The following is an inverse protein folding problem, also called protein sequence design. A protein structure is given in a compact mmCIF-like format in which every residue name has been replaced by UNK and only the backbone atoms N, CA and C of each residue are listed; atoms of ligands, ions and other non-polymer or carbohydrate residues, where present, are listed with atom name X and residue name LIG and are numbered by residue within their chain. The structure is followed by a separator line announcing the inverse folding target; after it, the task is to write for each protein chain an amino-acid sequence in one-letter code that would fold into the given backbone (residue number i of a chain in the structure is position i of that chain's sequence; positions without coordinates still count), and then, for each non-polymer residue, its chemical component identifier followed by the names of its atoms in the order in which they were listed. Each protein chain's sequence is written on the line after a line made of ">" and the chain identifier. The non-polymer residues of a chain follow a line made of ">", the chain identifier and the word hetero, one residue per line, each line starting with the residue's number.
data_IF_917487528776
#
_entry.id   IF_917487528776
#
_cell.length_a   1.000
_cell.length_b   1.000
_cell.length_c   1.000
_cell.angle_alpha   90.00
_cell.angle_beta   90.00
_cell.angle_gamma   90.00
#
_symmetry.space_group_name_H-M   'P 1'
#
loop_
_entity.id
_entity.type
_entity.pdbx_description
1 polymer ?
#
# COMPACT_ATOMS: atom_id res chain seq x y z
N UNK A 1 4.95 7.13 -36.18
CA UNK A 1 4.55 7.38 -35.16
C UNK A 1 4.30 8.50 -35.07
N UNK A 2 2.70 8.65 -35.11
CA UNK A 2 2.09 9.70 -34.81
C UNK A 2 1.84 10.36 -33.04
N UNK A 3 3.29 11.33 -32.90
CA UNK A 3 2.89 12.01 -31.77
C UNK A 3 1.51 13.00 -31.62
N UNK A 4 0.60 12.13 -31.27
CA UNK A 4 -0.75 13.13 -30.45
C UNK A 4 -0.20 13.33 -29.75
N UNK A 5 0.20 14.53 -29.20
CA UNK A 5 0.78 15.69 -28.31
C UNK A 5 -0.94 15.86 -27.70
N UNK A 6 -1.54 15.50 -26.86
CA UNK A 6 -2.67 15.52 -26.31
C UNK A 6 -2.65 17.07 -25.83
N UNK A 7 -3.71 17.67 -26.29
CA UNK A 7 -3.52 19.17 -26.41
C UNK A 7 -4.11 19.15 -24.98
N UNK A 8 -3.38 20.14 -24.19
CA UNK A 8 -3.59 20.60 -22.58
C UNK A 8 -5.28 21.09 -22.61
N UNK A 9 -5.75 19.97 -21.72
CA UNK A 9 -6.96 20.23 -21.66
C UNK A 9 -7.58 18.94 -21.66
N UNK A 10 -7.19 18.14 -22.91
CA UNK A 10 -7.83 16.67 -23.15
C UNK A 10 -8.10 15.61 -22.58
N UNK A 11 -9.19 15.34 -22.52
CA UNK A 11 -10.04 13.94 -21.78
C UNK A 11 -9.88 12.65 -22.61
N UNK A 12 -8.31 11.97 -21.31
CA UNK A 12 -7.94 10.84 -21.11
C UNK A 12 -9.25 9.76 -21.20
N UNK A 13 -9.51 8.91 -22.34
CA UNK A 13 -10.00 7.46 -22.19
C UNK A 13 -9.23 6.38 -20.76
N UNK A 14 -9.64 6.52 -19.31
CA UNK A 14 -9.38 5.66 -18.32
C UNK A 14 -9.11 4.31 -18.85
N UNK A 15 -8.47 3.66 -18.97
CA UNK A 15 -8.58 2.11 -18.76
C UNK A 15 -8.44 1.45 -17.13
N UNK A 16 -9.82 1.13 -17.33
CA UNK A 16 -10.34 0.84 -16.17
C UNK A 16 -10.31 -1.39 -15.78
N UNK A 17 -9.55 -1.68 -16.85
CA UNK A 17 -9.07 -3.40 -16.95
C UNK A 17 -8.02 -3.18 -15.41
N UNK A 18 -7.60 -2.21 -15.24
CA UNK A 18 -6.36 -2.31 -14.01
C UNK A 18 -6.68 -1.85 -12.54
N UNK A 19 -8.20 -1.81 -12.64
CA UNK A 19 -8.39 -0.87 -11.74
C UNK A 19 -9.91 -2.07 -10.59
N UNK A 20 -9.68 -1.50 -9.66
CA UNK A 20 -10.90 -2.08 -9.23
C UNK A 20 -12.15 -1.31 -9.42
N UNK A 21 -13.42 -1.70 -9.31
CA UNK A 21 -14.82 -0.34 -10.04
C UNK A 21 -14.92 0.20 -8.70
N UNK A 22 -15.08 1.66 -9.31
CA UNK A 22 -15.47 2.68 -8.02
C UNK A 22 -16.25 1.83 -7.02
N UNK A 23 -17.54 1.79 -7.62
CA UNK A 23 -18.74 1.22 -6.99
C UNK A 23 -18.63 -0.07 -7.19
N UNK A 24 -18.74 -0.87 -5.75
CA UNK A 24 -18.80 -2.58 -5.34
C UNK A 24 -20.25 -2.76 -4.34
N UNK A 25 -21.39 -3.10 -5.25
CA UNK A 25 -22.52 -3.32 -3.87
C UNK A 25 -22.54 -3.77 -2.76
N UNK A 26 -20.79 -4.87 -2.69
CA UNK A 26 -20.77 -6.08 -1.53
C UNK A 26 -19.58 -5.14 -0.41
N UNK A 27 -18.84 -3.99 -1.12
CA UNK A 27 -18.23 -3.07 -0.42
C UNK A 27 -19.23 -1.76 -0.13
N UNK A 28 -19.87 -1.93 1.54
CA UNK A 28 -20.20 -0.30 1.96
C UNK A 28 -19.74 0.68 1.76
N UNK A 29 -18.57 0.38 1.58
CA UNK A 29 -18.24 1.94 1.83
C UNK A 29 -17.80 2.58 0.43
N UNK A 30 -17.92 1.68 -0.62
CA UNK A 30 -17.77 1.62 -2.32
C UNK A 30 -19.48 2.63 -2.36
N UNK A 31 -20.50 2.48 -1.74
CA UNK A 31 -21.38 2.93 -2.32
C UNK A 31 -22.25 3.86 -1.69
N UNK A 32 -21.10 4.33 -0.41
CA UNK A 32 -21.34 5.70 0.41
C UNK A 32 -20.24 6.75 -0.25
N UNK A 33 -19.18 6.38 -0.98
CA UNK A 33 -17.85 7.43 -1.66
C UNK A 33 -18.19 7.03 -2.91
N UNK A 34 -18.27 6.46 -3.54
CA UNK A 34 -18.29 6.34 -4.92
C UNK A 34 -18.98 7.92 -5.84
N UNK A 35 -18.03 7.79 -6.71
CA UNK A 35 -18.64 9.33 -7.75
C UNK A 35 -20.11 9.28 -7.98
N UNK A 36 -20.77 10.37 -7.82
CA UNK A 36 -22.46 10.19 -8.39
C UNK A 36 -22.30 10.22 -10.03
N UNK A 37 -20.80 10.83 -10.54
CA UNK A 37 -20.85 11.28 -11.95
C UNK A 37 -19.71 10.53 -12.13
N UNK A 38 -19.37 10.69 -13.62
CA UNK A 38 -18.12 9.80 -14.62
C UNK A 38 -17.14 10.73 -13.94
N UNK A 39 -15.91 9.71 -13.88
CA UNK A 39 -14.34 10.26 -13.52
C UNK A 39 -14.20 10.48 -14.79
N UNK A 40 -13.49 11.93 -14.44
CA UNK A 40 -12.66 12.58 -16.40
C UNK A 40 -11.62 12.45 -16.09
N UNK A 41 -10.55 12.04 -16.88
CA UNK A 41 -8.65 11.80 -16.77
C UNK A 41 -8.61 13.08 -17.65
N UNK A 42 -7.48 13.47 -16.86
CA UNK A 42 -7.53 14.61 -17.42
C UNK A 42 -5.27 14.70 -18.35
N UNK A 43 -4.93 14.56 -19.21
CA UNK A 43 -3.16 14.35 -19.37
C UNK A 43 -2.58 15.55 -17.75
N UNK A 44 -1.27 14.91 -17.90
CA UNK A 44 -0.58 14.96 -17.09
C UNK A 44 -0.11 16.80 -17.58
N UNK A 45 0.34 17.60 -16.71
CA UNK A 45 0.98 19.04 -17.29
C UNK A 45 2.27 18.75 -16.19
N UNK A 46 3.06 19.67 -16.59
CA UNK A 46 4.87 19.89 -15.70
C UNK A 46 4.25 19.79 -14.75
N UNK A 47 3.05 20.97 -14.22
CA UNK A 47 2.94 20.82 -12.87
C UNK A 47 2.60 19.73 -12.23
N UNK A 48 2.29 18.77 -12.73
CA UNK A 48 1.94 17.31 -11.75
C UNK A 48 3.06 16.68 -11.99
N UNK A 49 4.32 16.81 -12.88
CA UNK A 49 5.25 15.74 -13.23
C UNK A 49 6.45 16.74 -12.57
N UNK A 50 6.70 17.88 -11.99
CA UNK A 50 7.45 18.95 -11.03
C UNK A 50 6.97 19.49 -10.19
N UNK A 51 6.65 18.50 -9.41
CA UNK A 51 6.26 18.93 -7.94
C UNK A 51 7.72 19.16 -7.12
N UNK A 52 7.16 19.59 -5.55
CA UNK A 52 8.31 19.41 -5.09
C UNK A 52 8.48 18.10 -4.83
N UNK A 53 10.34 17.53 -4.48
CA UNK A 53 10.52 15.99 -3.96
C UNK A 53 10.07 16.51 -2.46
N UNK A 54 9.99 15.16 -1.51
CA UNK A 54 9.98 15.34 -0.82
C UNK A 54 11.50 14.86 -0.37
N UNK A 55 11.78 15.72 0.58
CA UNK A 55 13.35 16.00 1.51
C UNK A 55 13.67 14.74 2.39
N UNK A 56 15.13 14.37 2.03
CA UNK A 56 15.75 13.30 2.92
C UNK A 56 15.39 13.81 4.12
N UNK A 57 15.76 14.80 5.37
CA UNK A 57 15.64 15.23 6.09
C UNK A 57 14.30 14.94 6.70
N UNK A 58 12.85 14.74 6.38
CA UNK A 58 11.78 14.44 6.55
C UNK A 58 11.86 13.13 6.93
N UNK A 59 12.80 12.08 7.52
CA UNK A 59 12.84 10.51 7.65
C UNK A 59 13.19 10.68 9.58
N UNK A 60 13.06 10.35 10.09
CA UNK A 60 13.60 10.38 11.63
C UNK A 60 14.74 8.64 11.40
N UNK A 61 15.38 8.71 12.30
CA UNK A 61 16.61 7.37 12.24
C UNK A 61 15.39 6.33 12.53
N UNK A 62 14.56 6.47 13.19
CA UNK A 62 13.27 4.68 13.29
C UNK A 62 12.37 4.69 12.38
N UNK A 63 12.22 5.79 11.33
CA UNK A 63 11.00 6.11 10.81
C UNK A 63 10.35 4.69 10.15
N UNK A 64 11.91 3.83 9.48
CA UNK A 64 11.16 2.21 9.19
C UNK A 64 11.17 1.30 10.14
N UNK A 65 10.92 1.57 11.76
CA UNK A 65 11.21 0.56 12.59
C UNK A 65 10.10 0.62 13.63
N UNK A 66 8.64 0.29 13.25
CA UNK A 66 7.38 0.47 13.56
C UNK A 66 7.46 -0.31 15.33
N UNK A 67 8.07 -1.29 15.09
CA UNK A 67 9.08 -1.95 16.39
C UNK A 67 9.23 -1.10 18.06
N UNK A 68 9.78 0.19 17.37
CA UNK A 68 10.45 1.09 18.25
C UNK A 68 10.33 2.69 18.10
N UNK A 69 10.04 3.01 16.78
CA UNK A 69 9.42 4.38 16.88
C UNK A 69 8.69 5.08 17.85
N UNK A 70 7.68 4.32 18.47
CA UNK A 70 6.82 4.99 19.31
C UNK A 70 6.79 4.20 20.41
N UNK A 71 7.64 3.28 20.79
CA UNK A 71 7.52 2.74 22.00
C UNK A 71 8.28 3.81 22.54
N UNK A 72 8.24 3.39 24.35
CA UNK A 72 8.90 3.98 25.80
C UNK A 72 10.29 3.80 25.31
N UNK A 73 11.22 4.32 25.92
CA UNK A 73 12.67 3.76 26.42
C UNK A 73 12.95 2.32 27.19
N UNK A 74 13.18 1.69 26.07
CA UNK A 74 13.45 0.13 26.59
C UNK A 74 12.56 -1.03 26.57
N UNK A 75 11.59 -0.51 25.69
CA UNK A 75 10.20 -1.30 25.63
C UNK A 75 10.00 -1.52 24.15
N UNK A 76 9.08 -2.29 23.26
CA UNK A 76 9.02 -2.59 22.16
C UNK A 76 7.49 -2.88 22.11
N UNK A 77 7.16 -2.78 20.71
CA UNK A 77 5.14 -3.47 20.24
C UNK A 77 5.57 -4.80 20.51
N UNK A 78 4.39 -5.23 21.41
CA UNK A 78 3.93 -6.37 21.34
C UNK A 78 3.54 -7.33 20.24
N UNK A 79 4.39 -8.72 19.38
CA UNK A 79 3.49 -9.25 18.48
C UNK A 79 4.52 -10.33 17.86
N UNK A 80 4.60 -10.92 16.44
CA UNK A 80 5.05 -11.55 15.95
C UNK A 80 5.94 -10.42 15.55
N UNK A 81 7.39 -10.50 15.19
CA UNK A 81 7.98 -9.22 14.93
C UNK A 81 7.97 -10.12 13.38
N UNK A 82 8.07 -8.87 12.00
CA UNK A 82 8.60 -9.42 10.69
C UNK A 82 8.87 -8.23 10.40
N UNK A 83 10.17 -8.35 9.15
CA UNK A 83 10.50 -7.61 8.37
C UNK A 83 9.96 -7.94 6.86
N UNK A 84 8.95 -6.45 6.62
CA UNK A 84 8.73 -6.59 4.85
C UNK A 84 9.78 -5.89 4.33
N UNK A 85 10.07 -6.28 3.26
CA UNK A 85 11.54 -5.84 2.44
C UNK A 85 10.87 -6.01 0.71
N UNK A 86 11.47 -5.45 -0.18
CA UNK A 86 10.76 -5.30 -1.84
C UNK A 86 11.32 -4.51 -2.43
N UNK A 87 11.22 -4.26 -3.02
CA UNK A 87 11.80 -3.34 -4.49
C UNK A 87 10.73 -2.35 -5.87
N UNK A 88 10.81 -1.22 -5.40
CA UNK A 88 10.06 -0.22 -6.26
C UNK A 88 10.39 -0.14 -7.96
N UNK A 89 9.68 -0.99 -8.57
CA UNK A 89 10.44 -1.06 -10.11
C UNK A 89 9.52 -0.51 -10.71
N UNK A 90 9.67 0.13 -12.35
CA UNK A 90 9.28 -0.09 -13.26
C UNK A 90 8.34 -1.00 -14.02
N UNK A 91 7.81 -0.78 -14.83
CA UNK A 91 7.31 -1.78 -15.56
C UNK A 91 8.45 -2.87 -16.92
N UNK A 92 9.27 -2.00 -16.72
CA UNK A 92 10.82 -2.69 -17.29
C UNK A 92 11.97 -3.15 -16.75
N UNK A 93 11.44 -3.73 -15.21
CA UNK A 93 11.95 -4.27 -13.86
C UNK A 93 12.82 -3.05 -13.61
N UNK A 94 12.82 -1.81 -13.99
CA UNK A 94 14.20 -0.89 -13.72
C UNK A 94 13.60 -0.61 -12.14
N UNK A 95 14.65 -0.50 -11.14
CA UNK A 95 14.42 0.50 -10.27
C UNK A 95 13.96 1.68 -9.84
N UNK A 96 13.34 2.01 -9.27
CA UNK A 96 12.49 3.65 -8.76
C UNK A 96 13.52 3.51 -7.63
N UNK A 97 14.42 4.81 -8.11
CA UNK A 97 14.99 5.83 -6.92
C UNK A 97 14.20 6.55 -5.72
N UNK A 98 14.46 7.10 -4.67
CA UNK A 98 14.08 8.15 -4.24
C UNK A 98 12.57 8.22 -3.78
N UNK A 99 12.03 7.01 -4.30
CA UNK A 99 10.47 6.81 -3.32
C UNK A 99 9.94 7.28 -2.31
N UNK A 100 9.20 8.00 -1.79
CA UNK A 100 8.68 8.44 -0.28
C UNK A 100 8.15 6.91 -0.47
N UNK A 101 8.16 6.00 0.72
CA UNK A 101 6.74 5.04 1.13
C UNK A 101 6.76 5.20 2.26
N UNK A 102 5.38 5.50 2.24
CA UNK A 102 4.37 5.26 4.17
C UNK A 102 3.72 4.30 3.79
N UNK A 103 3.76 3.64 5.29
CA UNK A 103 3.01 2.63 5.54
C UNK A 103 2.42 2.44 7.07
N UNK A 104 1.09 1.93 7.19
CA UNK A 104 0.20 2.12 8.54
C UNK A 104 -0.54 0.79 8.35
N UNK A 105 -0.80 0.11 9.71
CA UNK A 105 -1.23 -0.75 9.81
C UNK A 105 -2.13 -0.99 11.25
N UNK A 106 -2.69 -2.18 11.71
CA UNK A 106 -2.78 -2.51 13.07
C UNK A 106 -2.08 -3.05 13.57
N UNK A 107 -2.48 -2.80 14.97
CA UNK A 107 -1.66 -3.61 15.44
C UNK A 107 -1.32 -5.11 15.95
N UNK A 108 -1.03 -6.01 16.53
CA UNK A 108 -1.02 -7.62 16.69
C UNK A 108 -3.00 -7.88 17.11
N UNK A 109 -3.37 -7.32 17.48
CA UNK A 109 -4.75 -7.76 18.03
C UNK A 109 -5.93 -7.26 16.87
N UNK A 110 -5.44 -6.33 15.98
CA UNK A 110 -6.18 -6.45 15.11
C UNK A 110 -6.83 -4.79 15.37
N UNK A 111 -6.00 -4.06 16.06
CA UNK A 111 -6.61 -2.97 16.29
C UNK A 111 -5.71 -1.27 16.09
N UNK A 112 -6.03 -0.17 14.93
CA UNK A 112 -5.62 0.87 15.14
C UNK A 112 -5.68 1.82 15.70
N UNK A 113 -4.62 2.61 15.91
CA UNK A 113 -4.18 3.60 16.63
C UNK A 113 -5.04 4.97 16.42
N UNK A 114 -6.57 5.03 16.19
CA UNK A 114 -7.46 6.04 15.80
C UNK A 114 -7.91 6.30 16.39
N UNK A 115 -8.67 7.61 16.61
CA UNK A 115 -10.05 8.31 16.89
C UNK A 115 -11.59 7.80 16.78
N UNK A 116 -11.32 7.33 15.85
CA UNK A 116 -12.63 7.29 14.87
C UNK A 116 -12.75 5.17 14.92
N UNK A 117 -11.46 4.15 16.12
CA UNK A 117 -11.49 3.09 16.24
C UNK A 117 -12.52 2.76 17.05
N UNK A 118 -13.42 1.77 16.51
CA UNK A 118 -14.60 1.33 17.92
C UNK A 118 -13.94 -0.14 17.72
N UNK A 119 -13.51 -0.78 17.63
CA UNK A 119 -12.81 -2.22 17.97
C UNK A 119 -12.39 -3.11 19.28
N UNK A 120 -12.49 -3.53 20.04
CA UNK A 120 -12.60 -3.16 21.44
C UNK A 120 -10.97 -4.18 21.93
N UNK A 121 -10.38 -4.55 20.78
CA UNK A 121 -8.85 -5.08 21.31
C UNK A 121 -8.44 -4.08 22.01
N UNK A 122 -7.19 -4.88 22.94
CA UNK A 122 -6.08 -3.68 23.45
C UNK A 122 -5.92 -3.44 22.47
N UNK A 123 -5.35 -1.51 22.72
CA UNK A 123 -4.16 -0.86 22.60
C UNK A 123 -2.92 -1.37 22.83
N UNK A 124 -1.80 -1.44 22.20
CA UNK A 124 -0.54 -1.50 22.45
C UNK A 124 0.10 -0.61 22.93
N UNK A 125 0.57 -0.17 23.63
CA UNK A 125 0.55 1.53 24.32
C UNK A 125 2.41 1.80 23.82
N UNK A 126 3.13 1.00 23.33
CA UNK A 126 4.13 0.96 22.15
C UNK A 126 3.92 0.98 20.93
N UNK A 127 2.98 0.81 20.12
CA UNK A 127 2.56 0.96 18.88
C UNK A 127 2.15 1.89 18.26
N UNK A 128 2.86 2.60 17.65
CA UNK A 128 2.22 3.88 16.12
C UNK A 128 1.62 3.40 15.87
N UNK A 129 1.89 2.10 14.83
CA UNK A 129 1.27 1.59 13.69
C UNK A 129 1.58 2.70 12.31
N UNK A 130 2.51 3.56 12.53
CA UNK A 130 2.42 4.31 11.15
C UNK A 130 4.42 4.24 11.04
N UNK A 131 4.93 4.37 9.62
CA UNK A 131 6.25 4.60 9.26
C UNK A 131 6.21 4.98 8.14
N UNK A 132 7.66 5.21 7.74
CA UNK A 132 7.98 5.27 6.48
C UNK A 132 9.45 5.10 6.05
N UNK A 133 10.10 5.17 5.20
CA UNK A 133 11.12 4.81 4.01
C UNK A 133 11.27 5.61 3.14
N UNK A 134 12.56 5.96 2.43
CA UNK A 134 12.74 6.11 0.69
C UNK A 134 13.67 5.08 0.19
N UNK A 135 13.37 4.83 -1.24
CA UNK A 135 13.71 3.62 -1.80
C UNK A 135 15.33 4.27 -1.92
N UNK A 136 16.60 3.28 -1.90
CA UNK A 136 17.84 3.23 -2.14
C UNK A 136 17.68 3.26 -3.81
N UNK A 137 18.81 3.66 -4.24
CA UNK A 137 19.66 3.21 -5.49
C UNK A 137 19.07 1.94 -6.83
N UNK A 138 18.88 1.14 -5.70
CA UNK A 138 18.34 0.32 -6.47
C UNK A 138 16.84 -0.40 -5.90
N UNK A 139 16.08 0.50 -5.74
CA UNK A 139 15.02 0.80 -5.41
C UNK A 139 14.18 0.13 -4.17
N UNK A 140 15.32 -0.27 -3.71
CA UNK A 140 15.06 -1.31 -2.31
C UNK A 140 14.47 -0.37 -1.33
N UNK A 141 13.25 -1.31 -0.69
CA UNK A 141 13.15 -0.92 0.87
C UNK A 141 12.42 -1.83 1.58
N UNK A 142 12.83 -1.52 3.29
CA UNK A 142 12.51 -1.98 4.01
C UNK A 142 11.63 -1.28 5.30
N UNK A 143 11.12 -2.46 6.01
CA UNK A 143 10.27 -1.72 7.20
C UNK A 143 10.53 -2.89 8.03
N UNK A 144 10.81 -2.80 9.17
CA UNK A 144 10.21 -3.56 10.47
C UNK A 144 9.27 -3.74 11.37
N UNK A 145 8.72 -4.42 11.87
CA UNK A 145 7.09 -4.38 12.36
C UNK A 145 6.92 -5.47 12.94
N UNK A 146 5.63 -5.91 13.90
CA UNK A 146 4.62 -6.71 14.09
C UNK A 146 3.87 -7.09 13.58
N UNK A 147 3.48 -8.13 13.18
CA UNK A 147 2.21 -8.36 11.95
C UNK A 147 1.22 -8.26 12.26
N UNK A 148 0.20 -7.50 11.73
CA UNK A 148 -0.69 -7.28 11.86
C UNK A 148 -1.76 -8.05 12.41
N UNK A 149 -2.97 -8.00 13.19
CA UNK A 149 -4.14 -8.99 13.70
C UNK A 149 -5.12 -8.60 12.46
N UNK A 150 -5.73 -9.52 12.13
CA UNK A 150 -7.16 -9.37 11.36
C UNK A 150 -8.18 -8.53 12.52
N UNK A 151 -9.50 -7.87 11.57
CA UNK A 151 -9.81 -7.31 12.72
C UNK A 151 -11.48 -7.38 11.61
N UNK A 152 -12.34 -7.27 12.76
CA UNK A 152 -13.89 -7.53 12.22
C UNK A 152 -14.05 -6.02 11.73
N UNK A 153 -15.24 -6.03 10.93
CA UNK A 153 -15.39 -4.67 9.81
C UNK A 153 -16.65 -4.90 9.62
N UNK A 154 -17.17 -3.20 10.13
CA UNK A 154 -19.10 -3.11 9.84
C UNK A 154 -19.57 -3.20 8.58
N UNK A 155 -19.40 -3.87 7.71
CA UNK A 155 -19.48 -3.98 6.33
C UNK A 155 -20.64 -4.84 5.74
N UNK A 156 -20.65 -6.10 6.27
CA UNK A 156 -21.29 -7.03 6.10
C UNK A 156 -21.75 -7.91 7.48
N UNK A 157 -22.78 -8.66 7.55
CA UNK A 157 -23.36 -9.81 8.75
C UNK A 157 -21.39 -10.71 9.22
N UNK A 158 -20.43 -10.58 10.02
CA UNK A 158 -19.20 -11.28 10.43
C UNK A 158 -18.24 -10.58 9.89
N UNK A 159 -18.09 -9.85 8.90
CA UNK A 159 -16.90 -9.66 7.77
C UNK A 159 -16.27 -9.61 8.48
N UNK A 160 -14.78 -10.11 8.07
CA UNK A 160 -13.72 -9.53 8.44
C UNK A 160 -12.60 -9.00 7.54
N UNK A 161 -11.36 -8.68 7.69
CA UNK A 161 -10.41 -7.92 7.04
C UNK A 161 -8.94 -8.90 7.32
N UNK A 162 -8.60 -9.76 6.69
CA UNK A 162 -7.73 -10.61 6.90
C UNK A 162 -6.51 -9.33 7.25
N UNK A 163 -5.30 -9.95 7.74
CA UNK A 163 -3.95 -9.19 8.02
C UNK A 163 -3.37 -8.30 7.20
N UNK A 164 -2.81 -6.92 7.16
CA UNK A 164 -2.29 -6.34 5.61
C UNK A 164 -1.91 -4.96 6.28
N UNK A 165 -1.07 -4.82 5.48
CA UNK A 165 -0.36 -3.36 5.71
C UNK A 165 -0.84 -2.19 4.76
N UNK A 166 -1.20 -1.25 5.06
CA UNK A 166 -1.03 -0.32 3.87
C UNK A 166 -0.38 0.42 3.18
N UNK A 167 -0.02 0.52 2.24
CA UNK A 167 1.31 1.54 1.30
C UNK A 167 0.69 2.61 0.80
N UNK A 168 1.40 3.33 0.75
CA UNK A 168 1.28 4.64 0.01
C UNK A 168 2.96 5.39 -0.45
N UNK A 169 2.85 5.27 -1.71
CA UNK A 169 4.02 5.78 -2.19
C UNK A 169 4.09 7.20 -3.29
N UNK A 170 5.10 7.73 -3.02
CA UNK A 170 4.89 8.81 -3.45
C UNK A 170 6.10 8.95 -4.72
N UNK A 171 5.19 9.62 -5.80
CA UNK A 171 6.36 9.94 -7.19
C UNK A 171 7.31 11.25 -6.79
N UNK A 172 7.82 11.69 -7.86
CA UNK A 172 9.01 12.90 -8.09
C UNK A 172 7.47 14.42 -8.09
N UNK A 173 6.52 13.81 -8.71
CA UNK A 173 5.38 14.61 -9.22
C UNK A 173 4.49 14.78 -7.83
N UNK A 174 3.88 16.34 -7.43
CA UNK A 174 3.01 16.01 -6.14
C UNK A 174 1.87 15.33 -6.92
N UNK A 175 0.96 15.24 -8.33
CA UNK A 175 -0.16 14.55 -7.77
C UNK A 175 0.03 12.78 -8.17
N UNK A 176 1.43 12.32 -7.87
CA UNK A 176 1.80 11.08 -8.73
C UNK A 176 1.86 10.31 -6.54
N UNK A 177 0.83 9.60 -6.57
CA UNK A 177 0.49 8.68 -5.60
C UNK A 177 0.02 7.78 -5.58
N UNK A 178 0.68 6.19 -5.28
CA UNK A 178 -0.20 4.86 -5.19
C UNK A 178 -0.86 4.77 -3.73
N UNK A 179 -1.71 4.36 -4.00
CA UNK A 179 -2.55 3.90 -2.46
C UNK A 179 -2.47 2.57 -2.62
N UNK A 180 -1.81 1.32 -1.65
CA UNK A 180 -2.56 0.28 -1.91
C UNK A 180 -2.27 -0.27 -0.64
N UNK A 181 -3.00 -1.90 -0.61
CA UNK A 181 -2.71 -2.72 0.69
C UNK A 181 -2.06 -3.94 0.37
N UNK A 182 -1.16 -4.23 1.24
CA UNK A 182 -0.06 -5.81 1.27
C UNK A 182 -1.07 -6.39 1.79
N UNK A 183 -1.24 -7.75 1.58
CA UNK A 183 -1.91 -9.10 2.17
C UNK A 183 -0.74 -9.78 2.59
N UNK A 184 -0.81 -11.34 3.67
CA UNK A 184 0.20 -12.08 3.92
C UNK A 184 -0.61 -13.56 3.07
N UNK A 185 0.86 -14.31 2.51
CA UNK A 185 1.14 -15.30 2.14
C UNK A 185 -0.05 -16.43 2.96
N UNK A 186 -1.13 -17.34 2.83
CA UNK A 186 -0.92 -18.06 3.39
C UNK A 186 -2.70 -17.61 4.60
N UNK A 187 -2.74 -16.32 4.30
CA UNK A 187 -4.24 -16.06 5.13
C UNK A 187 -5.39 -16.31 4.36
N UNK A 188 -6.23 -17.25 4.81
CA UNK A 188 -7.18 -17.61 4.43
C UNK A 188 -8.84 -16.58 4.17
N UNK A 189 -8.63 -15.24 5.32
CA UNK A 189 -8.90 -14.52 5.18
C UNK A 189 -9.07 -13.57 3.85
N UNK A 190 -8.21 -13.66 2.93
CA UNK A 190 -7.73 -12.74 1.89
C UNK A 190 -9.43 -12.73 0.94
N UNK A 191 -9.37 -14.84 0.55
CA UNK A 191 -10.55 -15.15 -0.33
C UNK A 191 -11.71 -14.59 0.04
N UNK A 192 -12.20 -14.07 1.25
CA UNK A 192 -13.27 -13.54 1.98
C UNK A 192 -13.53 -12.71 2.01
N UNK A 193 -12.14 -11.72 1.74
CA UNK A 193 -12.64 -10.26 2.15
C UNK A 193 -13.19 -9.42 0.97
N UNK A 194 -14.31 -8.46 1.53
CA UNK A 194 -15.24 -7.67 0.33
C UNK A 194 -14.57 -6.50 -0.07
N UNK A 195 -13.48 -6.29 0.35
CA UNK A 195 -12.49 -5.24 -0.40
C UNK A 195 -11.66 -6.26 -1.96
N UNK A 196 -10.80 -7.56 -1.18
CA UNK A 196 -10.16 -8.12 -2.07
C UNK A 196 -10.96 -8.44 -3.19
N UNK A 197 -12.39 -9.15 -2.81
CA UNK A 197 -13.38 -9.65 -3.99
C UNK A 197 -13.74 -8.74 -4.84
N UNK A 198 -13.94 -7.74 -4.64
CA UNK A 198 -13.92 -6.14 -5.47
C UNK A 198 -13.16 -6.39 -6.79
N UNK A 199 -11.83 -6.62 -6.79
CA UNK A 199 -10.99 -7.17 -7.72
C UNK A 199 -11.45 -8.53 -8.75
N UNK A 200 -11.27 -9.19 -9.68
CA UNK A 200 -12.07 -9.62 -10.66
C UNK A 200 -10.76 -10.66 -11.15
N UNK A 201 -9.73 -9.36 -10.97
CA UNK A 201 -8.42 -10.42 -11.90
C UNK A 201 -8.08 -11.25 -10.82
N UNK A 202 -7.29 -12.40 -10.81
CA UNK A 202 -7.03 -12.78 -9.65
C UNK A 202 -5.16 -12.83 -9.39
N UNK A 203 -4.39 -12.48 -10.78
CA UNK A 203 -3.24 -12.26 -10.85
C UNK A 203 -3.32 -10.85 -10.42
N UNK A 204 -3.97 -9.73 -10.54
CA UNK A 204 -3.79 -8.59 -9.91
C UNK A 204 -4.43 -8.80 -8.20
N UNK A 205 -5.06 -10.15 -7.60
CA UNK A 205 -5.17 -10.23 -5.88
C UNK A 205 -3.39 -10.94 -6.04
N UNK A 206 -2.76 -11.81 -5.99
CA UNK A 206 -1.57 -12.67 -5.98
C UNK A 206 -0.52 -11.58 -6.03
N UNK A 207 -1.01 -10.28 -6.97
CA UNK A 207 0.20 -9.15 -6.76
C UNK A 207 0.19 -7.97 -5.41
N UNK A 208 -0.70 -8.61 -4.88
CA UNK A 208 -1.02 -8.07 -3.38
C UNK A 208 -0.58 -8.64 -2.39
N UNK A 209 -0.09 -9.69 -2.23
CA UNK A 209 0.60 -11.29 -1.37
C UNK A 209 1.97 -11.07 -1.13
N UNK A 210 2.43 -10.58 -0.21
CA UNK A 210 3.60 -10.59 0.29
C UNK A 210 4.23 -12.56 0.74
N UNK A 211 5.34 -12.45 -0.03
CA UNK A 211 5.41 -13.91 -0.06
C UNK A 211 6.58 -13.92 0.98
N UNK A 212 6.40 -15.39 2.16
CA UNK A 212 7.31 -15.49 2.79
C UNK A 212 8.59 -15.69 2.32
N UNK A 213 9.38 -14.88 2.78
CA UNK A 213 11.06 -15.27 2.64
C UNK A 213 11.78 -15.88 3.91
N UNK A 214 12.26 -17.35 3.13
CA UNK A 214 12.78 -17.96 4.12
C UNK A 214 14.54 -17.45 4.54
N UNK A 215 14.74 -17.28 3.08
CA UNK A 215 16.46 -16.70 3.04
C UNK A 215 16.75 -15.53 4.22
N UNK A 216 15.51 -14.55 4.41
CA UNK A 216 16.23 -13.37 5.50
C UNK A 216 14.93 -13.89 6.20
N UNK A 217 14.63 -14.58 7.02
CA UNK A 217 14.25 -15.03 8.31
C UNK A 217 14.89 -15.76 9.06
N UNK A 218 14.85 -14.88 10.17
CA UNK A 218 15.71 -15.67 11.09
C UNK A 218 14.66 -16.44 12.30
N UNK A 219 14.96 -17.51 12.28
CA UNK A 219 13.85 -18.74 13.51
C UNK A 219 14.05 -18.42 14.56
N UNK A 220 13.17 -18.44 15.11
CA UNK A 220 12.60 -17.98 16.82
C UNK A 220 12.55 -16.19 16.55
N UNK A 221 13.02 -15.49 15.61
CA UNK A 221 13.01 -14.18 16.20
C UNK A 221 11.88 -13.14 15.37
N UNK A 222 12.35 -13.37 13.58
CA UNK A 222 11.65 -12.65 12.82
C UNK A 222 11.21 -13.41 11.23
N UNK A 223 10.30 -13.29 10.80
CA UNK A 223 9.71 -13.45 10.01
C UNK A 223 10.01 -12.64 8.66
N UNK A 224 10.46 -12.53 7.69
CA UNK A 224 10.68 -11.86 6.56
C UNK A 224 9.72 -12.02 5.43
N UNK A 225 8.95 -11.05 4.76
CA UNK A 225 7.93 -11.12 3.82
C UNK A 225 8.26 -10.30 2.81
N UNK A 226 8.10 -10.91 1.49
CA UNK A 226 8.66 -10.40 0.26
C UNK A 226 7.63 -9.49 -0.54
N UNK A 227 7.73 -8.20 -0.75
CA UNK A 227 6.86 -7.71 -1.71
C UNK A 227 7.12 -6.43 -2.48
N UNK A 228 7.70 -6.95 -3.83
CA UNK A 228 7.88 -6.10 -4.47
C UNK A 228 7.00 -5.09 -5.20
N UNK A 229 7.12 -3.78 -5.80
CA UNK A 229 5.47 -2.99 -6.26
C UNK A 229 6.64 -2.60 -7.48
N UNK A 230 5.75 -2.75 -8.18
CA UNK A 230 5.87 -2.68 -10.01
C UNK A 230 4.89 -1.05 -10.40
N UNK A 231 5.57 0.01 -10.57
CA UNK A 231 4.86 0.69 -10.86
C UNK A 231 4.39 1.02 -12.28
N UNK A 232 3.17 1.65 -13.03
CA UNK A 232 3.23 1.54 -14.24
C UNK A 232 2.83 0.37 -15.09
N UNK A 233 1.64 -0.06 -16.11
CA UNK A 233 2.31 -1.43 -17.15
C UNK A 233 0.97 -2.16 -16.81
N UNK A 234 0.76 -3.28 -17.10
CA UNK A 234 -0.20 -4.07 -17.25
C UNK A 234 0.40 -5.13 -15.62
N UNK A 235 1.26 -5.06 -15.23
CA UNK A 235 1.70 -5.78 -14.03
C UNK A 235 1.58 -5.03 -13.14
N UNK A 236 1.51 -3.44 -13.22
CA UNK A 236 1.69 -2.98 -11.69
C UNK A 236 0.48 -3.30 -10.80
N UNK A 237 1.07 -2.78 -9.35
CA UNK A 237 0.87 -2.48 -8.65
C UNK A 237 -0.17 -1.26 -8.62
N UNK A 238 -1.13 -0.84 -9.71
CA UNK A 238 -1.48 0.56 -9.96
C UNK A 238 -0.87 1.84 -9.51
N UNK A 239 -0.45 2.66 -10.23
CA UNK A 239 -0.32 4.21 -9.77
C UNK A 239 -1.01 5.27 -10.34
N UNK A 240 -1.31 5.39 -11.39
CA UNK A 240 -1.62 6.17 -12.58
C UNK A 240 -2.90 5.75 -13.54
N UNK A 241 -3.73 6.70 -13.93
CA UNK A 241 -4.60 6.46 -14.80
C UNK A 241 -3.80 7.07 -16.42
N UNK A 242 -3.39 6.33 -16.40
CA UNK A 242 -2.38 6.40 -17.91
C UNK A 242 -2.45 5.17 -18.61
N UNK A 243 -2.92 5.51 -19.62
CA UNK A 243 -2.76 4.36 -20.88
C UNK A 243 -1.57 3.82 -20.79
N UNK A 244 -1.08 2.50 -20.95
CA UNK A 244 0.21 1.39 -20.32
C UNK A 244 1.10 1.98 -22.08
N UNK A 245 2.04 2.23 -21.81
CA UNK A 245 3.01 2.61 -22.47
C UNK A 245 3.23 3.92 -22.88
N UNK A 246 2.40 4.64 -22.25
CA UNK A 246 2.69 6.24 -22.46
C UNK A 246 3.85 6.90 -20.98
#
# INVERSE_FOLDING_TARGET
>A
LSNSRAEAGAFIERDHSQHPPAFAPGYKSSVLRAPKQSLISFASTLSEKTGPAFGHNMLGEYDNDLIINYAKPGQEAIGQRIVVHGRVIDQNAKPVPNVLVEFWQANAGGRYRHKREGYRAPLDPNFGGFGRTITDDDGYYWLRTIKPGPYPWPNGVNDWRPAHIHFSLFGTGFAQRLISQMYFEGDPLIKICPIVNTISDPDAIDRLVARLDMNNTIPMDLRAYRFDIVLRGRRSTFFENRKEGN
#
